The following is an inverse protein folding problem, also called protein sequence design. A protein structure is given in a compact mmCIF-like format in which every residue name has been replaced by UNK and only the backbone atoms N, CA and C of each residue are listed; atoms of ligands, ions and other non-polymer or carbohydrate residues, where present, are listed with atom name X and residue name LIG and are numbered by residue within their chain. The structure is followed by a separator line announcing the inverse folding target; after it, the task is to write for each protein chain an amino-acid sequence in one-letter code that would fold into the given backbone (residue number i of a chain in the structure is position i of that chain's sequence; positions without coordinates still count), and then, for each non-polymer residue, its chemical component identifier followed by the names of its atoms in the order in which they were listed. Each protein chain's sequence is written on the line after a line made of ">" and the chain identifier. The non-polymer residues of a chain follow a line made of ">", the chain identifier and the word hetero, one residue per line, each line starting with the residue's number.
data_IF_715524865717
#
_entry.id   IF_715524865717
#
_cell.length_a   1.000
_cell.length_b   1.000
_cell.length_c   1.000
_cell.angle_alpha   90.00
_cell.angle_beta   90.00
_cell.angle_gamma   90.00
#
_symmetry.space_group_name_H-M   'P 1'
#
loop_
_entity.id
_entity.type
_entity.pdbx_description
1 polymer ?
#
# COMPACT_ATOMS: atom_id res chain seq x y z
N UNK A 1 -1.09 42.97 -37.98
CA UNK A 1 -0.52 41.75 -38.21
C UNK A 1 -1.19 40.99 -36.74
N UNK A 2 -2.03 40.67 -37.08
CA UNK A 2 -3.06 39.98 -35.83
C UNK A 2 -2.00 38.26 -35.16
N UNK A 3 -1.69 38.49 -33.93
CA UNK A 3 -1.01 37.23 -34.08
C UNK A 3 -2.13 36.25 -33.15
N UNK A 4 -2.29 35.02 -34.19
CA UNK A 4 -3.15 33.92 -33.24
C UNK A 4 -2.60 33.06 -32.42
N UNK A 5 -2.25 33.30 -30.89
CA UNK A 5 -1.99 32.28 -30.12
C UNK A 5 -2.95 30.63 -30.27
N UNK A 6 -2.76 30.07 -30.66
CA UNK A 6 -3.19 28.84 -30.22
C UNK A 6 -2.44 28.23 -29.11
N UNK A 7 -3.26 28.27 -28.26
CA UNK A 7 -3.01 27.05 -26.66
C UNK A 7 -3.45 25.60 -27.24
N UNK A 8 -2.49 25.00 -27.33
CA UNK A 8 -2.99 23.24 -27.08
C UNK A 8 -2.79 22.55 -25.76
N UNK A 9 -4.35 23.01 -25.32
CA UNK A 9 -4.60 22.17 -24.28
C UNK A 9 -4.08 20.77 -24.08
N UNK A 10 -2.95 20.44 -24.04
CA UNK A 10 -2.66 18.77 -23.51
C UNK A 10 -3.40 18.33 -22.18
N UNK A 11 -5.02 17.95 -22.77
CA UNK A 11 -5.14 17.03 -21.77
C UNK A 11 -4.46 16.06 -21.38
N UNK A 12 -3.91 15.91 -20.33
CA UNK A 12 -3.40 14.74 -19.53
C UNK A 12 -4.71 13.66 -18.73
N UNK A 13 -4.87 12.77 -19.32
CA UNK A 13 -6.28 11.93 -18.56
C UNK A 13 -5.06 11.63 -17.53
N UNK A 14 -5.43 11.89 -16.62
CA UNK A 14 -4.94 11.54 -14.76
C UNK A 14 -5.66 10.22 -14.46
N UNK A 15 -5.63 9.05 -15.19
CA UNK A 15 -5.77 7.70 -15.16
C UNK A 15 -5.04 7.26 -13.68
N UNK A 16 -4.91 7.92 -12.76
CA UNK A 16 -4.65 7.31 -11.49
C UNK A 16 -4.54 6.00 -10.86
N UNK A 17 -5.75 5.70 -10.90
CA UNK A 17 -6.54 3.91 -10.90
C UNK A 17 -6.97 2.85 -11.94
N UNK A 18 -7.28 3.83 -12.97
CA UNK A 18 -7.39 3.17 -14.24
C UNK A 18 -6.34 2.64 -15.12
N UNK A 19 -6.43 1.25 -15.23
CA UNK A 19 -5.30 0.64 -15.78
C UNK A 19 -5.67 -0.62 -16.69
N UNK A 20 -4.64 -0.85 -17.71
CA UNK A 20 -5.20 -2.02 -18.82
C UNK A 20 -4.64 -3.69 -17.67
N UNK A 21 -3.50 -3.15 -17.12
CA UNK A 21 -2.73 -3.79 -16.44
C UNK A 21 -2.96 -3.30 -14.58
N UNK A 22 -2.93 -4.50 -13.61
CA UNK A 22 -2.91 -4.28 -11.95
C UNK A 22 -1.98 -5.80 -11.53
N UNK A 23 -1.05 -5.11 -10.37
CA UNK A 23 -0.17 -6.33 -9.95
C UNK A 23 -0.85 -6.10 -8.84
N UNK A 24 -1.04 -7.58 -8.47
CA UNK A 24 -1.47 -7.39 -7.24
C UNK A 24 -0.88 -8.53 -5.92
N UNK A 25 0.31 -7.68 -5.49
CA UNK A 25 0.99 -8.63 -4.55
C UNK A 25 0.37 -9.56 -3.43
N UNK A 26 1.06 -10.21 -3.01
CA UNK A 26 0.85 -10.99 -2.05
C UNK A 26 1.57 -10.19 -0.86
N UNK A 27 0.48 -10.42 0.43
CA UNK A 27 0.36 -9.78 1.17
C UNK A 27 0.31 -11.02 2.63
N UNK A 28 0.15 -10.13 4.08
CA UNK A 28 0.38 -11.03 5.17
C UNK A 28 -0.86 -10.68 6.38
N UNK A 29 -0.69 -12.09 7.09
CA UNK A 29 -1.81 -11.22 8.41
C UNK A 29 -2.39 -12.47 8.70
N UNK A 30 -3.07 -12.86 9.72
CA UNK A 30 -3.60 -13.70 10.48
C UNK A 30 -5.27 -13.45 10.67
N UNK A 31 -5.62 -14.15 11.23
CA UNK A 31 -7.39 -14.15 11.68
C UNK A 31 -8.14 -13.59 10.63
N UNK A 32 -7.87 -13.78 9.19
CA UNK A 32 -8.58 -13.34 8.18
C UNK A 32 -9.67 -14.38 7.53
N UNK A 33 -11.01 -13.59 6.91
CA UNK A 33 -11.75 -14.23 6.05
C UNK A 33 -12.06 -14.88 5.04
N UNK A 34 -13.14 -13.84 4.13
CA UNK A 34 -13.02 -14.13 2.67
C UNK A 34 -12.13 -13.20 2.00
N UNK A 35 -11.93 -13.36 0.89
CA UNK A 35 -11.38 -12.58 -0.01
C UNK A 35 -11.53 -12.36 -1.56
N UNK A 36 -11.60 -11.41 -1.88
CA UNK A 36 -12.29 -11.00 -3.11
C UNK A 36 -11.53 -10.07 -3.60
N UNK A 37 -11.21 -10.10 -5.29
CA UNK A 37 -11.36 -9.21 -6.16
C UNK A 37 -12.22 -8.62 -7.03
N UNK A 38 -12.46 -7.44 -7.08
CA UNK A 38 -13.72 -6.70 -7.48
C UNK A 38 -12.93 -5.67 -8.75
N UNK A 39 -13.43 -6.39 -9.56
CA UNK A 39 -13.52 -5.56 -10.87
C UNK A 39 -14.13 -5.06 -11.77
N UNK A 40 -14.16 -3.72 -12.41
CA UNK A 40 -15.08 -3.01 -12.81
C UNK A 40 -14.28 -1.96 -14.32
N UNK A 41 -15.33 -1.54 -14.89
CA UNK A 41 -14.45 -0.88 -16.24
C UNK A 41 -15.86 0.52 -16.48
N UNK A 42 -15.23 1.32 -16.67
CA UNK A 42 -16.04 2.22 -17.47
C UNK A 42 -16.24 2.30 -18.96
N UNK A 43 -15.82 1.07 -19.20
CA UNK A 43 -16.24 0.88 -20.85
C UNK A 43 -17.82 0.46 -20.92
N UNK A 44 -18.49 1.01 -21.77
CA UNK A 44 -20.04 1.00 -21.84
C UNK A 44 -19.95 -0.26 -22.61
N UNK A 45 -18.96 -0.81 -23.71
CA UNK A 45 -19.51 -2.23 -24.03
C UNK A 45 -18.50 -3.23 -23.69
N UNK A 46 -18.61 -4.28 -23.81
CA UNK A 46 -17.90 -5.86 -23.39
C UNK A 46 -16.11 -5.41 -23.62
N UNK A 47 -15.33 -5.81 -22.52
CA UNK A 47 -14.20 -6.09 -22.79
C UNK A 47 -13.94 -7.26 -21.86
N UNK A 48 -12.64 -7.48 -22.54
CA UNK A 48 -12.06 -8.77 -21.44
C UNK A 48 -10.69 -8.63 -20.38
N UNK A 49 -11.27 -9.64 -19.43
CA UNK A 49 -10.50 -8.83 -18.33
C UNK A 49 -9.98 -10.89 -17.81
N UNK A 50 -8.67 -10.77 -17.91
CA UNK A 50 -8.34 -11.91 -17.54
C UNK A 50 -7.17 -11.74 -16.28
N UNK A 51 -7.34 -12.70 -15.04
CA UNK A 51 -6.81 -12.68 -14.06
C UNK A 51 -5.78 -13.94 -14.22
N UNK A 52 -4.57 -14.15 -13.76
CA UNK A 52 -3.42 -14.64 -13.89
C UNK A 52 -2.81 -14.63 -12.71
N UNK A 53 -3.07 -15.91 -11.29
CA UNK A 53 -2.37 -16.04 -10.19
C UNK A 53 -1.08 -16.58 -10.21
N UNK A 54 0.03 -15.87 -9.74
CA UNK A 54 1.20 -16.13 -9.91
C UNK A 54 1.80 -17.27 -9.73
N UNK A 55 2.97 -18.06 -10.27
CA UNK A 55 3.23 -19.12 -9.90
C UNK A 55 1.84 -20.42 -10.52
N UNK A 56 1.22 -19.95 -11.09
CA UNK A 56 -0.12 -20.92 -11.57
C UNK A 56 0.16 -21.11 -13.43
N UNK A 57 -0.10 -22.22 -13.68
CA UNK A 57 -0.49 -22.80 -15.21
C UNK A 57 -1.27 -21.68 -15.81
N UNK A 58 -1.15 -22.18 -17.33
CA UNK A 58 -1.85 -21.26 -18.24
C UNK A 58 -3.09 -21.59 -18.00
N UNK A 59 -3.34 -22.53 -17.75
CA UNK A 59 -4.62 -23.87 -17.63
C UNK A 59 -5.47 -22.96 -16.15
N UNK A 60 -4.55 -22.41 -15.18
CA UNK A 60 -5.32 -21.66 -13.86
C UNK A 60 -5.25 -19.99 -14.33
N UNK A 61 -5.67 -19.18 -15.46
CA UNK A 61 -5.96 -18.27 -15.91
C UNK A 61 -7.24 -18.48 -16.01
N UNK A 62 -8.16 -16.80 -15.74
CA UNK A 62 -9.24 -16.98 -15.84
C UNK A 62 -9.64 -15.81 -16.23
N UNK A 63 -10.78 -15.87 -17.73
CA UNK A 63 -10.93 -14.94 -18.74
C UNK A 63 -12.39 -14.90 -18.43
N UNK A 64 -13.10 -13.84 -18.25
CA UNK A 64 -14.50 -12.92 -18.32
C UNK A 64 -14.48 -11.80 -18.69
N UNK A 65 -15.50 -11.74 -19.86
CA UNK A 65 -15.90 -10.40 -20.13
C UNK A 65 -16.73 -9.56 -19.49
N UNK A 66 -16.72 -8.35 -19.00
CA UNK A 66 -17.23 -7.57 -18.21
C UNK A 66 -17.86 -6.41 -19.01
N UNK A 67 -18.62 -4.91 -18.65
CA UNK A 67 -19.18 -3.98 -18.78
C UNK A 67 -18.82 -3.43 -17.40
N UNK A 68 -19.58 -1.97 -17.64
CA UNK A 68 -19.95 -0.34 -16.57
C UNK A 68 -21.05 -1.70 -15.94
N UNK A 69 -21.81 -2.02 -15.93
CA UNK A 69 -23.17 -2.87 -15.77
C UNK A 69 -22.96 -3.90 -15.17
N UNK A 70 -21.95 -5.07 -16.04
CA UNK A 70 -21.80 -6.10 -15.39
C UNK A 70 -20.22 -5.78 -14.80
N UNK A 71 -20.22 -5.94 -13.79
CA UNK A 71 -18.13 -6.09 -12.97
C UNK A 71 -18.37 -7.42 -12.51
N UNK A 72 -16.91 -7.77 -12.37
CA UNK A 72 -16.65 -9.36 -11.42
C UNK A 72 -16.03 -9.61 -10.56
N UNK A 73 -16.84 -9.88 -9.56
CA UNK A 73 -16.43 -10.27 -8.21
C UNK A 73 -15.83 -11.32 -8.42
N UNK A 74 -14.38 -11.48 -8.00
CA UNK A 74 -13.34 -12.90 -8.11
C UNK A 74 -13.43 -13.42 -6.98
N UNK A 75 -13.85 -14.74 -6.33
CA UNK A 75 -12.99 -14.82 -5.18
C UNK A 75 -11.68 -15.24 -5.13
N UNK A 76 -11.12 -15.33 -4.45
CA UNK A 76 -9.72 -15.38 -4.06
C UNK A 76 -10.03 -16.64 -3.25
N UNK A 77 -10.54 -16.67 -2.20
CA UNK A 77 -10.43 -17.89 -1.02
C UNK A 77 -11.00 -17.26 0.16
N UNK A 78 -10.39 -17.78 1.62
CA UNK A 78 -11.14 -17.46 3.23
C UNK A 78 -9.75 -18.00 3.61
N UNK A 79 -9.63 -17.49 4.80
CA UNK A 79 -8.06 -17.90 5.75
C UNK A 79 -6.86 -17.11 5.21
N UNK A 80 -6.04 -17.30 6.35
CA UNK A 80 -4.24 -17.20 6.11
C UNK A 80 -3.65 -17.51 4.62
N UNK A 81 -3.83 -18.51 4.06
CA UNK A 81 -3.28 -19.23 3.29
C UNK A 81 -4.11 -19.39 2.20
N UNK A 82 -3.80 -18.48 1.46
CA UNK A 82 -4.66 -18.32 -0.42
C UNK A 82 -3.56 -18.04 -1.13
N UNK A 83 -3.96 -17.81 -2.34
CA UNK A 83 -2.95 -17.49 -3.28
C UNK A 83 -2.41 -16.14 -2.99
N UNK A 84 -3.39 -15.08 -2.08
CA UNK A 84 -2.82 -14.02 -1.95
C UNK A 84 -2.67 -13.60 -0.49
N UNK A 85 -2.83 -13.85 0.44
CA UNK A 85 -2.52 -14.04 1.60
C UNK A 85 -1.94 -14.99 2.09
N UNK A 86 -0.37 -14.99 3.33
CA UNK A 86 0.36 -15.77 3.97
C UNK A 86 0.03 -15.61 5.29
N UNK A 87 0.49 -16.63 5.88
CA UNK A 87 0.35 -16.98 7.33
C UNK A 87 1.77 -15.96 7.71
N UNK A 88 1.10 -14.67 8.58
CA UNK A 88 2.34 -14.09 9.45
C UNK A 88 3.38 -14.25 9.81
N UNK A 89 3.46 -15.65 10.66
CA UNK A 89 5.04 -15.80 11.21
C UNK A 89 5.58 -16.75 10.60
N UNK A 90 5.18 -17.09 9.10
CA UNK A 90 6.16 -17.70 8.44
C UNK A 90 6.30 -17.09 6.89
N UNK A 91 5.28 -15.81 6.70
CA UNK A 91 5.59 -15.10 5.55
C UNK A 91 6.59 -14.01 5.76
N UNK A 92 6.63 -13.54 7.24
CA UNK A 92 7.65 -12.41 7.31
C UNK A 92 8.68 -13.08 6.68
N UNK A 93 9.60 -11.39 6.42
CA UNK A 93 10.78 -11.96 5.91
C UNK A 93 11.12 -13.36 5.03
N UNK A 94 10.44 -13.36 3.80
CA UNK A 94 10.19 -14.71 3.12
C UNK A 94 9.87 -13.94 1.62
N UNK A 95 10.15 -14.41 0.80
CA UNK A 95 10.40 -14.38 -0.79
C UNK A 95 9.03 -15.15 -1.49
N UNK A 96 8.25 -15.34 -2.25
CA UNK A 96 6.90 -15.80 -2.79
C UNK A 96 7.36 -15.68 -4.37
N UNK A 97 6.98 -16.95 -4.79
CA UNK A 97 7.41 -16.84 -6.46
C UNK A 97 5.86 -17.59 -7.24
N UNK A 98 4.98 -18.19 -6.28
CA UNK A 98 3.62 -18.51 -6.63
C UNK A 98 2.41 -17.67 -5.83
N UNK A 99 2.37 -16.24 -5.24
CA UNK A 99 1.89 -15.92 -4.84
C UNK A 99 1.22 -14.01 -5.37
N UNK A 100 0.01 -13.94 -5.22
CA UNK A 100 -0.57 -12.65 -6.03
C UNK A 100 -1.00 -13.17 -7.11
N UNK A 101 -1.04 -12.00 -7.96
CA UNK A 101 -2.45 -11.98 -9.19
C UNK A 101 -1.67 -10.81 -10.05
N UNK A 102 -1.95 -11.04 -11.34
CA UNK A 102 -1.74 -10.09 -12.53
C UNK A 102 -3.21 -9.94 -12.91
N UNK A 103 -3.79 -9.20 -13.39
CA UNK A 103 -4.90 -8.88 -13.90
C UNK A 103 -4.93 -7.54 -15.18
N UNK A 104 -5.23 -8.17 -16.30
CA UNK A 104 -4.98 -8.05 -17.33
C UNK A 104 -6.34 -7.63 -18.22
N UNK A 105 -6.01 -6.72 -18.91
CA UNK A 105 -7.61 -6.53 -19.84
C UNK A 105 -7.21 -5.81 -21.07
N UNK A 106 -8.40 -5.78 -22.24
CA UNK A 106 -8.30 -5.35 -23.54
C UNK A 106 -8.25 -3.62 -23.51
N UNK A 107 -9.09 -2.93 -22.23
CA UNK A 107 -9.55 -1.92 -22.01
C UNK A 107 -9.54 -1.64 -20.38
N UNK A 108 -9.50 -0.05 -19.94
CA UNK A 108 -9.10 0.39 -18.56
C UNK A 108 -10.27 -0.49 -17.75
N UNK A 109 -9.44 -0.73 -16.60
CA UNK A 109 -10.22 -1.47 -15.19
C UNK A 109 -9.87 -0.60 -14.33
N UNK A 110 -10.52 -0.84 -13.02
CA UNK A 110 -10.62 -0.48 -11.77
C UNK A 110 -10.69 -1.67 -11.27
N UNK A 111 -9.80 -2.04 -10.48
CA UNK A 111 -9.27 -3.28 -9.57
C UNK A 111 -9.06 -2.94 -8.30
N UNK A 112 -10.08 -3.53 -6.86
CA UNK A 112 -9.86 -3.75 -5.96
C UNK A 112 -10.10 -4.55 -4.92
N UNK A 113 -8.85 -5.11 -3.99
CA UNK A 113 -9.06 -6.00 -3.42
C UNK A 113 -9.74 -5.72 -1.98
N UNK A 114 -10.14 -6.86 -1.72
CA UNK A 114 -10.67 -6.54 -0.49
C UNK A 114 -11.13 -7.88 0.51
N UNK A 115 -10.86 -7.79 1.57
CA UNK A 115 -11.32 -8.88 3.13
C UNK A 115 -11.87 -8.23 4.47
N UNK A 116 -12.08 -10.07 4.60
CA UNK A 116 -12.93 -9.49 5.99
C UNK A 116 -11.85 -10.12 7.15
N UNK A 117 -12.32 -10.34 8.25
CA UNK A 117 -11.62 -10.72 9.09
C UNK A 117 -12.28 -12.40 8.94
N UNK A 118 -12.00 -13.31 9.99
CA UNK A 118 -12.33 -14.51 10.26
C UNK A 118 -13.04 -14.58 11.63
N UNK A 119 -12.81 -13.56 12.42
CA UNK A 119 -13.68 -13.79 13.41
C UNK A 119 -15.04 -13.29 13.16
N UNK A 120 -15.85 -14.20 13.98
CA UNK A 120 -17.57 -13.70 14.00
C UNK A 120 -17.50 -13.99 15.36
N UNK A 121 -18.27 -13.26 15.88
CA UNK A 121 -19.26 -13.20 17.03
C UNK A 121 -20.94 -12.74 16.63
N UNK A 122 -21.56 -14.01 16.65
CA UNK A 122 -23.21 -13.75 16.25
C UNK A 122 -23.14 -13.55 14.83
N UNK A 123 -22.65 -14.07 14.02
CA UNK A 123 -22.61 -13.85 12.55
C UNK A 123 -22.07 -12.70 12.11
N UNK A 124 -21.51 -11.61 12.55
CA UNK A 124 -20.83 -10.36 12.85
C UNK A 124 -19.59 -10.41 12.35
N UNK A 125 -19.15 -10.17 11.29
CA UNK A 125 -17.64 -9.92 10.88
C UNK A 125 -17.06 -8.25 11.02
N UNK A 126 -16.35 -8.30 12.23
CA UNK A 126 -16.10 -7.14 12.78
C UNK A 126 -15.08 -6.11 12.20
N UNK A 127 -13.89 -6.89 11.68
CA UNK A 127 -12.96 -6.09 10.62
C UNK A 127 -12.73 -6.26 9.42
N UNK A 128 -12.60 -4.91 8.39
CA UNK A 128 -12.57 -5.46 7.18
C UNK A 128 -11.10 -4.64 6.54
N UNK A 129 -10.66 -4.58 5.60
CA UNK A 129 -9.99 -4.07 4.76
C UNK A 129 -10.03 -3.88 3.41
N UNK A 130 -9.94 -3.08 2.28
CA UNK A 130 -9.52 -2.89 1.36
C UNK A 130 -9.05 -2.01 0.50
N UNK A 131 -7.84 -1.74 -0.77
CA UNK A 131 -7.28 -0.87 -1.63
C UNK A 131 -7.52 -1.48 -2.94
N UNK A 132 -7.60 -0.16 -3.28
CA UNK A 132 -7.55 0.06 -4.90
C UNK A 132 -6.03 -0.14 -5.49
N UNK A 133 -5.98 -1.22 -6.27
CA UNK A 133 -4.73 -1.03 -7.00
C UNK A 133 -4.93 -0.19 -7.96
N UNK A 134 -3.85 0.60 -8.03
CA UNK A 134 -3.12 1.98 -8.66
C UNK A 134 -2.48 1.41 -10.00
N UNK A 135 -2.62 0.34 -10.70
CA UNK A 135 -2.02 -0.55 -11.97
C UNK A 135 -0.79 0.01 -12.27
N UNK A 136 -0.82 0.52 -13.16
CA UNK A 136 0.96 1.26 -13.68
C UNK A 136 1.07 2.17 -13.06
N UNK A 137 0.29 3.36 -12.43
CA UNK A 137 0.80 4.31 -11.34
C UNK A 137 1.52 3.71 -10.13
N UNK A 138 1.17 2.64 -9.34
CA UNK A 138 1.98 2.19 -8.65
C UNK A 138 3.60 1.42 -8.75
N UNK A 139 4.10 1.27 -10.15
CA UNK A 139 5.06 0.73 -10.61
C UNK A 139 6.04 2.37 -10.68
N UNK A 140 7.48 1.89 -9.35
CA UNK A 140 8.12 3.25 -8.86
C UNK A 140 9.09 2.13 -8.29
N UNK A 141 10.37 3.23 -8.41
CA UNK A 141 11.81 2.50 -7.90
C UNK A 141 12.26 3.14 -6.50
N UNK A 142 11.25 3.86 -6.23
CA UNK A 142 11.64 4.60 -4.66
C UNK A 142 10.24 4.66 -4.21
N UNK A 143 10.08 4.18 -2.93
CA UNK A 143 9.00 4.43 -2.20
C UNK A 143 9.69 4.98 -0.53
N UNK A 144 8.28 5.58 0.01
CA UNK A 144 8.09 5.69 1.66
C UNK A 144 6.84 4.49 1.97
N UNK A 145 7.23 3.89 3.33
CA UNK A 145 6.07 3.19 3.94
C UNK A 145 5.54 3.94 4.62
N UNK A 146 4.23 3.10 4.69
CA UNK A 146 3.38 3.81 6.36
C UNK A 146 2.79 2.52 6.68
N UNK A 147 2.13 2.66 8.20
CA UNK A 147 1.61 1.42 8.46
C UNK A 147 0.39 2.36 9.77
N UNK A 148 0.54 1.45 10.34
CA UNK A 148 -0.64 2.31 11.33
C UNK A 148 0.11 2.26 12.43
N UNK A 149 -0.06 3.35 13.55
CA UNK A 149 0.92 3.94 14.53
C UNK A 149 0.78 2.85 15.69
N UNK A 150 0.05 2.51 15.87
CA UNK A 150 0.33 0.99 17.12
C UNK A 150 0.65 1.59 17.77
N UNK A 151 -0.36 2.79 18.59
CA UNK A 151 -0.18 2.92 19.85
C UNK A 151 -0.48 2.49 21.15
N UNK A 152 -0.02 2.45 22.24
CA UNK A 152 0.41 1.82 23.50
C UNK A 152 0.01 0.44 23.60
N UNK A 153 -1.26 0.18 23.14
CA UNK A 153 -1.82 -1.01 23.56
C UNK A 153 -2.44 -2.31 22.95
N UNK A 154 -1.90 -1.91 21.38
CA UNK A 154 -2.54 -2.85 20.79
C UNK A 154 -1.35 -3.88 20.50
N UNK A 155 -1.45 -4.69 20.20
CA UNK A 155 -0.95 -5.72 19.57
C UNK A 155 -1.59 -5.55 17.96
N UNK A 156 -0.55 -5.74 16.90
CA UNK A 156 -0.80 -5.78 15.68
C UNK A 156 0.15 -6.34 14.53
N UNK A 157 0.04 -6.03 13.36
CA UNK A 157 0.89 -7.01 12.48
C UNK A 157 1.15 -6.20 11.32
N UNK A 158 2.57 -5.33 11.40
CA UNK A 158 2.62 -4.75 9.96
C UNK A 158 3.17 -5.23 8.98
N UNK A 159 3.17 -4.88 8.01
CA UNK A 159 3.54 -5.15 6.58
C UNK A 159 4.30 -4.56 5.50
N UNK A 160 5.48 -4.47 4.85
CA UNK A 160 5.68 -4.01 3.45
C UNK A 160 5.49 -5.11 2.75
N UNK A 161 5.12 -5.62 1.73
CA UNK A 161 4.82 -6.39 0.17
C UNK A 161 5.53 -6.14 -0.96
N UNK A 162 6.68 -5.98 -1.24
CA UNK A 162 6.97 -5.61 -2.63
C UNK A 162 6.92 -6.89 -3.47
N UNK A 163 6.89 -6.56 -4.95
CA UNK A 163 6.48 -7.11 -5.97
C UNK A 163 7.29 -6.98 -7.02
N UNK A 164 8.23 -7.47 -7.74
CA UNK A 164 9.38 -7.37 -9.04
C UNK A 164 8.16 -7.68 -10.12
N UNK A 165 8.48 -6.67 -11.25
CA UNK A 165 7.92 -6.75 -12.70
C UNK A 165 9.18 -6.73 -13.67
N UNK A 166 10.32 -7.45 -13.35
CA UNK A 166 11.38 -7.58 -13.88
C UNK A 166 12.38 -8.55 -13.26
N UNK A 167 13.07 -9.45 -14.12
CA UNK A 167 14.51 -10.74 -13.33
C UNK A 167 15.27 -9.46 -12.56
N UNK A 168 16.09 -10.05 -12.17
CA UNK A 168 17.60 -9.33 -11.41
C UNK A 168 16.87 -8.25 -11.03
N UNK A 169 16.14 -8.02 -9.83
CA UNK A 169 15.32 -6.85 -8.68
C UNK A 169 16.15 -6.75 -8.15
N UNK A 170 17.41 -6.06 -7.30
CA UNK A 170 17.52 -5.90 -5.83
C UNK A 170 16.79 -4.77 -5.22
N UNK A 171 16.34 -5.33 -4.10
CA UNK A 171 15.41 -4.30 -2.77
C UNK A 171 16.29 -3.99 -1.93
N UNK A 172 16.28 -2.86 -1.64
CA UNK A 172 17.10 -2.21 -0.45
C UNK A 172 15.81 -1.60 0.29
N UNK A 173 15.81 -2.09 1.89
CA UNK A 173 14.69 -1.51 3.21
C UNK A 173 15.41 -1.03 3.59
N UNK A 174 15.46 0.32 3.89
CA UNK A 174 16.88 1.24 4.54
C UNK A 174 15.57 2.13 5.83
N UNK A 175 16.15 3.15 6.26
CA UNK A 175 15.88 3.83 7.28
C UNK A 175 14.59 3.91 8.44
N UNK A 176 15.30 2.18 8.69
CA UNK A 176 14.28 1.38 9.78
C UNK A 176 15.24 2.22 11.32
N UNK A 177 14.60 2.35 12.09
CA UNK A 177 14.86 3.12 13.82
C UNK A 177 15.67 2.30 14.27
N UNK A 178 16.76 2.64 14.99
CA UNK A 178 17.69 1.74 15.36
C UNK A 178 16.77 1.19 16.93
N UNK A 179 17.31 -0.49 16.42
CA UNK A 179 16.47 -1.25 17.63
C UNK A 179 15.29 -2.15 17.08
N UNK A 180 14.86 -1.46 15.60
CA UNK A 180 13.57 -2.38 15.47
C UNK A 180 13.99 -3.68 14.92
N UNK A 181 12.79 -4.06 15.81
CA UNK A 181 12.74 -5.79 15.94
C UNK A 181 11.49 -6.02 14.86
N UNK A 182 12.31 -6.88 13.95
CA UNK A 182 11.45 -7.44 12.36
C UNK A 182 11.15 -9.12 12.78
N UNK A 183 9.76 -9.55 12.08
CA UNK A 183 9.36 -11.03 12.26
C UNK A 183 10.39 -11.57 12.07
N UNK A 184 11.12 -12.51 12.25
CA UNK A 184 11.79 -13.61 11.62
C UNK A 184 13.09 -12.91 11.23
N UNK A 185 13.27 -12.04 11.41
CA UNK A 185 14.66 -11.15 10.83
C UNK A 185 15.35 -11.11 11.65
N UNK A 186 17.32 -11.67 11.55
CA UNK A 186 18.34 -11.59 12.12
C UNK A 186 19.34 -10.89 11.74
N UNK A 187 18.92 -10.53 10.49
CA UNK A 187 20.61 -10.34 9.60
C UNK A 187 20.26 -8.04 10.35
N UNK A 188 21.42 -7.27 9.44
CA UNK A 188 21.75 -5.90 9.79
C UNK A 188 20.71 -5.00 8.54
N UNK A 189 20.67 -4.24 9.48
CA UNK A 189 19.78 -2.83 7.96
C UNK A 189 21.47 -1.97 7.44
N UNK A 190 20.94 -1.32 6.38
CA UNK A 190 19.63 -1.84 5.52
C UNK A 190 19.39 -3.38 4.77
N UNK A 191 18.21 -3.83 5.03
CA UNK A 191 17.79 -5.12 4.27
C UNK A 191 17.95 -5.26 2.94
N UNK A 192 19.03 -6.07 1.83
CA UNK A 192 18.88 -6.17 0.49
C UNK A 192 18.28 -7.29 0.55
N UNK A 193 18.12 -8.02 -0.76
CA UNK A 193 17.19 -9.15 -1.08
C UNK A 193 17.16 -8.75 -3.09
N UNK A 194 17.18 -10.32 -3.29
CA UNK A 194 17.38 -10.30 -5.28
C UNK A 194 15.90 -10.77 -5.62
N UNK A 195 15.14 -10.36 -6.20
CA UNK A 195 13.80 -10.84 -6.41
C UNK A 195 13.95 -11.15 -8.04
N UNK A 196 13.53 -12.05 -8.42
CA UNK A 196 12.85 -12.30 -10.04
C UNK A 196 11.32 -12.07 -10.17
N UNK A 197 11.62 -11.97 -11.53
CA UNK A 197 10.07 -11.25 -12.33
C UNK A 197 8.93 -11.78 -11.48
N UNK A 198 7.95 -11.29 -10.64
CA UNK A 198 6.70 -11.81 -10.60
C UNK A 198 7.13 -12.57 -9.04
N UNK A 199 8.01 -12.18 -8.03
CA UNK A 199 8.48 -12.72 -6.91
C UNK A 199 8.03 -11.78 -5.96
N UNK A 200 7.82 -11.44 -4.92
CA UNK A 200 6.92 -10.59 -4.21
C UNK A 200 7.54 -10.76 -2.87
N UNK A 201 8.46 -10.00 -2.28
CA UNK A 201 8.71 -10.28 -0.81
C UNK A 201 8.35 -9.64 -0.07
N UNK A 202 8.03 -10.23 1.36
CA UNK A 202 6.98 -9.73 2.19
C UNK A 202 7.87 -9.37 3.74
N UNK A 203 8.09 -8.11 4.46
CA UNK A 203 8.79 -7.92 5.33
C UNK A 203 7.88 -7.98 6.46
N UNK A 204 7.82 -8.59 7.88
CA UNK A 204 6.78 -8.38 8.97
C UNK A 204 7.29 -7.87 9.60
N UNK A 205 6.64 -6.94 10.70
CA UNK A 205 6.99 -6.51 12.01
C UNK A 205 5.79 -6.17 13.38
N UNK A 206 6.22 -7.34 14.10
CA UNK A 206 5.06 -6.95 15.13
C UNK A 206 5.45 -5.86 16.42
N UNK A 207 4.49 -5.14 16.43
CA UNK A 207 4.97 -3.51 17.08
C UNK A 207 4.59 -4.19 18.58
N UNK A 208 3.85 -5.89 18.95
CA UNK A 208 3.68 -5.96 20.46
C UNK A 208 5.20 -6.34 21.05
N UNK A 209 6.09 -6.87 20.32
CA UNK A 209 7.49 -6.71 20.83
C UNK A 209 8.62 -5.47 21.26
N UNK A 210 7.56 -4.17 20.74
CA UNK A 210 8.40 -3.02 20.84
C UNK A 210 8.19 -2.66 22.23
N UNK A 211 9.34 -1.89 22.77
CA UNK A 211 9.04 -0.99 23.74
C UNK A 211 9.33 0.50 23.72
N UNK A 212 9.13 0.55 22.61
CA UNK A 212 8.73 2.53 22.26
C UNK A 212 8.50 2.61 21.39
N UNK A 213 7.58 3.85 20.83
CA UNK A 213 6.80 4.22 19.88
C UNK A 213 7.56 4.48 18.82
N UNK A 214 8.09 4.54 18.29
CA UNK A 214 9.46 4.78 17.53
C UNK A 214 9.60 3.00 16.88
N UNK A 215 10.13 2.44 18.09
CA UNK A 215 9.84 0.97 17.36
C UNK A 215 8.57 0.32 16.50
N UNK A 216 7.55 0.54 17.93
CA UNK A 216 5.85 0.40 16.90
C UNK A 216 6.15 0.68 15.89
N UNK A 217 6.47 2.13 15.45
CA UNK A 217 6.13 2.71 14.02
C UNK A 217 7.50 2.54 13.01
N UNK A 218 7.80 1.94 13.34
CA UNK A 218 9.19 1.24 12.64
C UNK A 218 9.12 1.34 10.91
N UNK A 219 8.08 0.89 10.39
CA UNK A 219 7.39 1.15 9.30
C UNK A 219 7.00 2.34 8.67
N UNK A 220 6.72 2.98 9.28
CA UNK A 220 6.30 4.42 9.00
C UNK A 220 7.51 5.25 8.84
N UNK A 221 7.66 5.40 7.09
CA UNK A 221 8.92 6.41 6.80
C UNK A 221 10.25 5.44 6.58
N UNK A 222 9.85 4.37 6.30
CA UNK A 222 11.05 3.47 5.77
C UNK A 222 11.34 3.38 4.60
N UNK A 223 12.13 3.21 3.94
CA UNK A 223 12.83 3.55 2.17
C UNK A 223 12.76 1.89 1.83
N UNK A 224 11.80 1.93 0.73
CA UNK A 224 12.08 0.98 -0.23
C UNK A 224 12.58 1.57 -1.23
N UNK A 225 14.23 0.73 -2.41
CA UNK A 225 14.82 1.29 -3.34
C UNK A 225 15.20 -0.44 -4.30
N UNK A 226 14.44 0.47 -5.33
CA UNK A 226 14.58 -1.25 -6.45
C UNK A 226 15.40 -0.66 -7.79
N UNK A 227 16.51 -1.51 -7.74
CA UNK A 227 17.96 -1.65 -8.58
C UNK A 227 18.30 -2.93 -9.37
N UNK A 228 18.71 -2.72 -10.80
CA UNK A 228 19.42 -4.02 -11.27
C UNK A 228 20.32 -4.34 -10.29
N UNK A 229 20.05 -5.47 -10.27
CA UNK A 229 21.50 -6.26 -9.15
C UNK A 229 22.17 -7.03 -9.99
N UNK A 230 22.17 -6.58 -11.30
CA UNK A 230 23.57 -6.89 -12.49
C UNK A 230 24.30 -5.39 -12.82
N UNK A 231 23.91 -4.45 -11.93
CA UNK A 231 24.60 -3.12 -11.78
C UNK A 231 24.21 -2.08 -13.05
N UNK A 232 23.06 -2.49 -14.31
CA UNK A 232 23.13 -1.78 -15.31
C UNK A 232 22.02 -0.20 -14.58
N UNK A 233 22.01 0.39 -15.56
CA UNK A 233 20.93 1.96 -15.31
C UNK A 233 19.52 1.70 -15.45
N UNK A 234 19.35 0.38 -16.15
CA UNK A 234 18.00 0.22 -16.14
C UNK A 234 17.23 0.13 -15.47
N UNK A 235 15.99 1.03 -14.97
CA UNK A 235 15.01 1.08 -13.92
C UNK A 235 14.23 -0.38 -13.49
N UNK A 236 14.60 -0.53 -12.41
CA UNK A 236 13.32 -2.07 -12.12
C UNK A 236 12.29 -2.20 -11.05
N UNK A 237 10.98 -1.10 -11.85
CA UNK A 237 10.01 -1.32 -11.31
C UNK A 237 9.45 -1.84 -10.50
N UNK A 238 8.95 -1.93 -9.32
CA UNK A 238 8.13 -2.64 -8.80
C UNK A 238 7.07 -2.03 -8.07
N UNK A 239 6.30 -2.77 -7.27
CA UNK A 239 5.41 -2.79 -6.64
C UNK A 239 5.09 -2.09 -5.07
N UNK A 240 4.67 -1.86 -4.77
CA UNK A 240 4.46 -1.86 -2.68
C UNK A 240 3.19 -1.83 -2.44
N UNK A 241 2.84 -2.90 -1.20
CA UNK A 241 1.72 -2.53 -0.97
C UNK A 241 2.01 -2.94 0.56
N UNK A 242 1.73 -2.21 1.71
CA UNK A 242 1.84 -2.09 3.16
C UNK A 242 0.75 -1.56 3.69
N UNK A 243 0.97 -1.85 5.17
CA UNK A 243 -0.46 -2.04 6.61
C UNK A 243 -0.21 -2.44 7.73
N UNK A 244 -1.52 -2.60 7.89
CA UNK A 244 -1.14 -2.92 9.08
C UNK A 244 -2.79 -3.86 9.56
N UNK A 245 -2.64 -5.71 9.49
CA UNK A 245 -3.54 -6.71 10.08
C UNK A 245 -3.96 -6.28 11.23
N UNK A 246 -5.13 -6.01 12.26
CA UNK A 246 -5.08 -5.91 13.69
C UNK A 246 -4.62 -4.91 14.12
N UNK A 247 -3.65 -3.45 13.95
CA UNK A 247 -3.16 -2.36 14.20
C UNK A 247 -4.26 -1.54 14.38
N UNK A 248 -3.59 -0.39 15.23
CA UNK A 248 -4.42 0.82 15.54
C UNK A 248 -3.93 1.75 15.57
N UNK A 249 -4.71 2.65 15.62
CA UNK A 249 -4.60 4.28 15.39
C UNK A 249 -4.72 5.08 16.47
N UNK A 250 -5.21 4.42 17.50
CA UNK A 250 -6.15 5.49 18.93
C UNK A 250 -4.78 4.99 19.83
N UNK A 251 -5.05 6.74 20.32
CA UNK A 251 -4.13 6.61 21.63
C UNK A 251 -5.32 6.20 22.82
N UNK A 252 -5.24 5.15 23.86
CA UNK A 252 -5.18 4.78 24.94
C UNK A 252 -7.23 4.99 25.18
N UNK A 253 -7.62 3.65 25.65
CA UNK A 253 -9.47 3.72 26.01
C UNK A 253 -9.70 2.53 25.12
N UNK A 254 -9.90 3.24 23.57
CA UNK A 254 -10.18 2.70 22.49
C UNK A 254 -9.62 1.86 21.98
N UNK A 255 -8.57 0.78 22.41
CA UNK A 255 -7.99 -0.49 21.67
C UNK A 255 -8.21 -1.24 20.72
N UNK A 256 -9.24 -0.91 19.57
CA UNK A 256 -10.07 -1.83 19.16
C UNK A 256 -8.38 -1.96 17.92
N UNK A 257 -8.43 -2.90 17.40
CA UNK A 257 -7.75 -3.39 16.24
C UNK A 257 -8.30 -2.92 15.10
N UNK A 258 -8.26 -2.89 13.78
CA UNK A 258 -8.21 -2.96 12.77
C UNK A 258 -7.31 -3.43 11.45
N UNK A 259 -7.45 -3.40 10.66
CA UNK A 259 -7.37 -3.56 8.99
C UNK A 259 -6.84 -2.30 8.21
N UNK A 260 -5.44 -2.18 8.12
CA UNK A 260 -6.00 -1.30 7.10
C UNK A 260 -4.82 -1.34 6.20
N UNK A 261 -4.27 -1.22 4.77
CA UNK A 261 -3.80 -1.48 3.91
C UNK A 261 -4.10 -0.46 2.30
N UNK A 262 -2.86 -0.04 2.06
CA UNK A 262 -3.33 0.36 0.82
C UNK A 262 -1.92 0.10 -0.09
N UNK A 263 -1.70 0.00 -1.59
CA UNK A 263 -1.10 0.06 -2.89
C UNK A 263 0.04 1.59 -2.92
N UNK A 264 0.64 1.94 -2.89
CA UNK A 264 1.44 2.93 -2.54
C UNK A 264 2.12 3.18 -4.12
N UNK A 265 2.07 4.64 -3.93
CA UNK A 265 2.52 5.22 -5.10
C UNK A 265 4.29 5.45 -5.32
N UNK A 266 5.38 5.54 -6.12
CA UNK A 266 6.91 6.09 -6.17
C UNK A 266 6.72 7.65 -5.75
N UNK A 267 7.88 7.85 -5.06
CA UNK A 267 8.06 9.27 -4.94
C UNK A 267 8.28 9.94 -6.13
N UNK A 268 8.63 9.36 -6.87
CA UNK A 268 8.79 10.79 -8.03
C UNK A 268 7.01 10.57 -8.84
N UNK A 269 6.07 10.40 -8.02
CA UNK A 269 4.45 10.53 -8.57
C UNK A 269 4.06 11.49 -7.52
N UNK A 270 4.23 11.73 -6.32
CA UNK A 270 3.82 12.73 -5.12
C UNK A 270 4.24 14.10 -5.70
N UNK A 271 2.72 14.77 -5.44
CA UNK A 271 2.93 16.35 -5.01
C UNK A 271 3.45 16.99 -3.68
N UNK A 272 3.60 17.95 -4.05
CA UNK A 272 4.18 19.07 -3.03
C UNK A 272 2.73 19.68 -2.33
N UNK A 273 1.55 19.68 -2.87
CA UNK A 273 -0.11 19.94 -1.97
C UNK A 273 -0.53 19.07 -2.06
N UNK A 274 -1.43 18.52 -0.67
CA UNK A 274 -2.69 17.85 -0.22
C UNK A 274 -3.82 18.63 0.33
N UNK A 275 -4.86 17.87 0.09
CA UNK A 275 -5.79 18.35 0.88
C UNK A 275 -6.57 17.12 1.27
N UNK A 276 -7.28 17.25 2.79
CA UNK A 276 -7.36 16.15 3.72
C UNK A 276 -8.73 16.70 4.36
N UNK A 277 -10.03 16.07 3.70
CA UNK A 277 -11.22 16.43 4.45
C UNK A 277 -11.23 15.37 5.37
N UNK A 278 -11.96 15.74 6.77
CA UNK A 278 -12.37 15.24 7.83
C UNK A 278 -13.15 14.13 7.77
N UNK A 279 -13.52 13.17 7.86
CA UNK A 279 -14.36 12.77 7.77
C UNK A 279 -15.40 12.67 9.28
N UNK A 280 -16.20 11.64 9.51
CA UNK A 280 -17.37 11.72 10.64
C UNK A 280 -16.82 11.01 11.67
N UNK A 281 -15.53 10.53 12.01
CA UNK A 281 -15.10 9.46 13.01
C UNK A 281 -14.64 11.07 14.00
N UNK A 282 -14.10 10.09 15.31
CA UNK A 282 -13.53 10.44 16.42
C UNK A 282 -12.45 11.14 16.20
N UNK A 283 -12.12 12.53 16.82
CA UNK A 283 -10.63 13.50 16.23
C UNK A 283 -9.67 12.20 16.66
N UNK A 284 -9.45 11.38 17.30
CA UNK A 284 -8.19 10.83 17.36
C UNK A 284 -7.78 9.49 16.81
N UNK A 285 -9.38 9.58 15.68
CA UNK A 285 -9.13 8.39 15.07
C UNK A 285 -9.06 8.99 13.25
N UNK A 286 -9.50 9.85 13.29
CA UNK A 286 -9.15 10.98 11.91
C UNK A 286 -7.57 11.22 12.43
N UNK A 287 -6.94 10.42 11.65
CA UNK A 287 -5.23 10.64 11.23
C UNK A 287 -4.48 10.91 9.99
N UNK A 288 -3.89 12.11 9.94
CA UNK A 288 -3.22 12.18 8.12
C UNK A 288 -1.74 11.70 8.98
N UNK A 289 -1.29 11.25 8.32
CA UNK A 289 0.74 11.18 8.53
C UNK A 289 0.73 11.27 7.38
N UNK A 290 2.52 12.66 7.47
CA UNK A 290 2.93 12.95 6.51
C UNK A 290 4.05 12.72 6.77
N UNK A 291 4.95 12.02 5.41
CA UNK A 291 5.92 11.31 5.65
C UNK A 291 6.94 12.33 4.78
N UNK A 292 8.38 12.44 5.12
CA UNK A 292 9.43 13.48 4.43
C UNK A 292 10.14 12.41 3.54
N UNK A 293 10.39 12.68 2.75
CA UNK A 293 11.28 11.94 1.80
C UNK A 293 12.98 12.39 1.94
N UNK A 294 12.77 13.85 1.96
CA UNK A 294 14.14 14.27 2.38
C UNK A 294 14.35 15.17 3.41
N UNK A 295 15.56 15.51 4.20
CA UNK A 295 15.84 16.41 4.77
C UNK A 295 15.43 17.74 4.72
N UNK A 296 15.30 18.64 5.99
CA UNK A 296 14.61 19.82 5.93
C UNK A 296 13.51 19.90 5.04
N UNK A 297 12.90 18.83 5.03
CA UNK A 297 11.39 19.02 4.23
C UNK A 297 10.57 19.90 5.12
N UNK A 298 10.36 21.42 4.52
CA UNK A 298 9.26 22.31 5.42
C UNK A 298 7.70 21.84 5.32
N UNK A 299 6.89 21.66 6.20
CA UNK A 299 5.64 21.46 5.98
C UNK A 299 4.84 22.63 6.34
N UNK A 300 3.50 23.35 5.81
CA UNK A 300 2.82 23.74 5.49
C UNK A 300 1.59 23.74 5.85
N UNK A 301 0.82 24.47 6.63
CA UNK A 301 -0.85 23.84 6.84
C UNK A 301 -1.26 25.12 6.80
N UNK A 302 -2.59 25.33 6.36
CA UNK A 302 -3.45 26.12 6.15
C UNK A 302 -3.31 27.23 5.60
N UNK A 303 -2.42 27.40 4.57
CA UNK A 303 -1.59 28.93 3.81
C UNK A 303 -0.64 29.38 4.92
N UNK A 304 -0.61 28.56 6.07
CA UNK A 304 0.49 29.87 6.54
C UNK A 304 1.12 29.77 6.05
N UNK A 305 2.39 31.34 6.34
CA UNK A 305 3.30 31.56 5.51
C UNK A 305 4.81 30.94 6.70
N UNK A 306 4.07 30.63 7.61
CA UNK A 306 5.35 30.05 8.76
C UNK A 306 5.31 28.18 8.80
N UNK A 307 5.97 28.01 8.65
CA UNK A 307 6.42 26.53 8.52
C UNK A 307 6.01 25.71 10.02
N UNK A 308 4.56 24.45 10.18
CA UNK A 308 4.58 23.74 10.93
C UNK A 308 5.77 23.26 11.51
N UNK A 309 6.03 22.49 10.74
CA UNK A 309 7.55 21.90 11.27
C UNK A 309 8.11 21.55 10.09
N UNK A 310 9.50 21.30 10.75
CA UNK A 310 10.56 20.66 9.62
C UNK A 310 10.78 19.01 9.69
N UNK A 311 10.84 18.31 8.65
CA UNK A 311 11.26 17.32 8.87
C UNK A 311 12.46 17.18 7.95
N UNK A 312 13.35 15.90 8.68
CA UNK A 312 14.24 14.40 7.58
C UNK A 312 13.68 13.38 6.96
N UNK A 313 14.66 13.23 6.15
CA UNK A 313 14.16 12.37 5.50
C UNK A 313 13.55 10.81 6.46
N UNK A 314 12.48 10.48 5.89
CA UNK A 314 11.91 9.30 6.57
C UNK A 314 11.61 9.94 7.87
N UNK A 315 11.33 10.69 8.70
CA UNK A 315 10.49 11.08 9.72
C UNK A 315 9.19 11.55 9.33
N UNK A 316 7.95 11.76 10.26
CA UNK A 316 6.82 12.25 9.87
C UNK A 316 5.94 13.01 11.32
N UNK A 317 4.92 13.50 10.30
CA UNK A 317 4.22 14.51 11.57
C UNK A 317 2.23 13.84 11.33
N UNK A 318 1.66 13.94 12.50
CA UNK A 318 0.44 13.04 12.33
C UNK A 318 -0.28 14.36 12.85
N UNK A 319 -1.80 14.93 11.88
CA UNK A 319 -2.43 15.20 12.10
C UNK A 319 -3.57 14.80 12.65
N UNK A 320 -4.01 14.78 13.26
CA UNK A 320 -5.54 14.23 14.37
C UNK A 320 -6.87 15.36 13.94
N UNK A 321 -7.90 14.51 14.67
CA UNK A 321 -8.79 15.11 13.86
C UNK A 321 -9.49 16.97 14.55
N UNK A 322 -8.55 16.82 15.52
CA UNK A 322 -8.31 18.20 16.20
C UNK A 322 -7.92 19.68 15.41
N UNK A 323 -6.78 18.79 14.44
CA UNK A 323 -6.05 19.83 13.93
C UNK A 323 -6.89 19.98 12.25
N UNK A 324 -7.90 19.78 12.50
CA UNK A 324 -8.39 20.38 11.34
C UNK A 324 -9.33 21.51 11.29
N UNK A 325 -9.01 22.29 10.38
CA UNK A 325 -9.75 24.03 10.25
C UNK A 325 -11.33 23.74 10.47
N UNK A 326 -12.22 25.08 10.93
CA UNK A 326 -13.20 24.84 11.33
C UNK A 326 -14.10 24.39 9.72
N UNK A 327 -13.74 24.73 8.85
CA UNK A 327 -13.97 23.97 7.32
C UNK A 327 -14.07 22.45 7.60
N UNK A 328 -13.67 21.84 8.30
CA UNK A 328 -13.39 20.37 8.32
C UNK A 328 -12.36 19.92 7.15
N UNK A 329 -10.83 20.45 6.68
CA UNK A 329 -9.98 20.52 5.90
C UNK A 329 -8.55 20.59 6.55
N UNK A 330 -7.78 20.60 5.92
CA UNK A 330 -6.60 20.45 6.01
C UNK A 330 -5.50 20.56 4.53
N UNK A 331 -5.18 21.58 4.45
CA UNK A 331 -4.03 21.91 2.89
C UNK A 331 -2.72 22.36 3.37
#
# INVERSE_FOLDING_TARGET
>A
IVFVLVFFTFSLSLTAQLSKIHYIPAITGETLGDQWLYISTPSIGSINVTIKPIGGARSDWETKSISNDAPWIYPVGSGNSTQLVKVFDTASNSTFTDAGFIVESSNLIYVSFRLNSSLTNSNQKFHAAAYVSKGSAALGTRFRTATFTNTPSSGGENFISIFATEDNTKITIDDLPAGTVLETYTGSFPIEITLQKYGTYILGHNPSFANSTAIKQALIGALVISEDALGSSDPKPVVVTCGSIGGSLMNGGHANSDFGMDQITGIDRLGDEYVFVKGYALDEIEKVILIADRDGTEIYKDGSPTPYTTLNAGEHVIFEGTDYSNDHNIY
#
